data_IF_489209166016
#
_entry.id   IF_489209166016
#
_cell.length_a   1.000
_cell.length_b   1.000
_cell.length_c   1.000
_cell.angle_alpha   90.00
_cell.angle_beta   90.00
_cell.angle_gamma   90.00
#
_symmetry.space_group_name_H-M   'P 1'
#
loop_
_entity.id
_entity.type
_entity.pdbx_description
1 polymer ?
#
# COMPACT_ATOMS: atom_id res chain seq x y z
N UNK A 1 36.14 -15.60 -6.04
CA UNK A 1 34.47 -15.25 -6.14
C UNK A 1 34.19 -14.16 -5.77
N UNK A 2 34.63 -12.35 -5.10
CA UNK A 2 34.55 -11.63 -5.04
C UNK A 2 34.16 -10.56 -6.42
N UNK A 3 34.91 -11.04 -7.31
CA UNK A 3 34.86 -10.37 -8.28
C UNK A 3 33.72 -10.73 -9.77
N UNK A 4 33.01 -11.94 -9.66
CA UNK A 4 31.95 -12.06 -10.03
C UNK A 4 30.80 -11.60 -9.54
N UNK A 5 30.55 -11.61 -8.48
CA UNK A 5 29.10 -10.89 -8.02
C UNK A 5 28.82 -9.37 -8.26
N UNK A 6 30.07 -8.47 -8.25
CA UNK A 6 29.92 -7.24 -8.52
C UNK A 6 29.63 -7.32 -9.88
N UNK A 7 30.14 -8.20 -11.28
CA UNK A 7 29.91 -8.25 -12.58
C UNK A 7 28.51 -8.23 -12.79
N UNK A 8 27.51 -9.61 -12.11
CA UNK A 8 26.56 -9.82 -12.28
C UNK A 8 25.66 -8.54 -11.51
N UNK A 9 25.70 -7.83 -10.57
CA UNK A 9 25.39 -6.67 -10.08
C UNK A 9 25.31 -5.35 -11.02
N UNK A 10 26.45 -5.15 -11.80
CA UNK A 10 26.49 -4.09 -12.50
C UNK A 10 25.68 -4.28 -14.12
N UNK A 11 25.41 -5.68 -14.65
CA UNK A 11 24.67 -6.58 -15.25
C UNK A 11 23.16 -6.05 -15.44
N UNK A 12 22.75 -6.61 -13.81
CA UNK A 12 21.15 -6.02 -13.87
C UNK A 12 21.03 -4.16 -13.87
N UNK A 13 21.89 -3.51 -13.24
CA UNK A 13 21.95 -2.37 -12.96
C UNK A 13 21.78 -2.18 -14.68
N UNK A 14 22.57 -2.12 -15.77
CA UNK A 14 22.49 -2.03 -16.62
C UNK A 14 21.70 -3.09 -18.02
N UNK A 15 20.92 -3.67 -17.70
CA UNK A 15 19.95 -3.72 -18.41
C UNK A 15 18.56 -3.02 -18.04
N UNK A 16 18.25 -2.67 -16.71
CA UNK A 16 17.52 -1.99 -16.36
C UNK A 16 17.93 -0.19 -17.07
N UNK A 17 18.95 0.11 -17.41
CA UNK A 17 19.09 1.13 -18.38
C UNK A 17 18.79 1.43 -19.24
N UNK A 18 19.47 0.27 -20.14
CA UNK A 18 19.24 -0.16 -21.42
C UNK A 18 17.11 -0.29 -22.40
N UNK A 19 17.12 -0.78 -21.13
CA UNK A 19 15.57 -0.69 -21.37
C UNK A 19 14.54 0.15 -21.89
N UNK A 20 14.95 0.78 -22.87
CA UNK A 20 14.40 1.92 -24.32
C UNK A 20 13.98 3.34 -23.32
N UNK A 21 15.50 4.34 -23.64
CA UNK A 21 14.75 5.40 -23.65
C UNK A 21 15.01 5.61 -25.01
N UNK A 22 13.48 5.03 -25.54
CA UNK A 22 12.47 5.59 -27.34
C UNK A 22 12.26 7.20 -26.55
N UNK A 23 12.06 7.81 -26.79
CA UNK A 23 11.58 9.07 -26.72
C UNK A 23 9.89 8.87 -27.16
N UNK A 24 9.39 8.70 -26.09
CA UNK A 24 7.80 8.54 -25.96
C UNK A 24 7.80 10.25 -25.99
N UNK A 25 7.99 11.02 -26.90
CA UNK A 25 7.19 11.87 -27.05
C UNK A 25 5.63 11.39 -26.86
N UNK A 26 5.47 11.73 -25.46
CA UNK A 26 3.98 11.67 -25.09
C UNK A 26 3.20 13.38 -25.94
N UNK A 27 2.61 12.74 -26.40
CA UNK A 27 2.13 14.04 -27.14
C UNK A 27 0.82 13.77 -26.06
N UNK A 28 0.54 15.01 -25.22
CA UNK A 28 -0.34 15.59 -24.45
C UNK A 28 -1.40 15.68 -25.21
N UNK A 29 -2.31 14.27 -25.21
CA UNK A 29 -3.52 14.25 -25.57
C UNK A 29 -4.18 15.47 -25.03
N UNK A 30 -4.97 16.24 -24.83
CA UNK A 30 -5.89 17.30 -24.70
C UNK A 30 -7.04 17.31 -24.36
N UNK A 31 -7.52 15.69 -24.30
CA UNK A 31 -8.76 14.74 -23.74
C UNK A 31 -8.67 14.83 -22.39
N UNK A 32 -9.77 15.75 -22.26
CA UNK A 32 -10.09 15.60 -21.05
C UNK A 32 -10.07 14.46 -20.00
N UNK A 33 -9.32 14.65 -19.05
CA UNK A 33 -9.50 12.93 -18.43
C UNK A 33 -10.84 12.46 -18.20
N UNK A 34 -10.72 11.56 -18.98
CA UNK A 34 -12.11 10.51 -18.46
C UNK A 34 -12.28 9.70 -17.32
N UNK A 35 -13.15 10.23 -16.50
CA UNK A 35 -13.23 10.26 -15.16
C UNK A 35 -13.58 8.70 -15.47
N UNK A 36 -12.81 7.23 -15.05
CA UNK A 36 -12.99 5.97 -14.89
C UNK A 36 -14.42 5.34 -14.69
N UNK A 37 -15.54 4.83 -15.15
CA UNK A 37 -16.65 4.76 -14.70
C UNK A 37 -16.84 3.48 -14.14
N UNK A 38 -15.60 3.53 -13.37
CA UNK A 38 -15.30 2.64 -11.77
C UNK A 38 -16.31 3.10 -11.11
N UNK A 39 -17.47 2.71 -10.33
CA UNK A 39 -17.65 3.11 -8.58
C UNK A 39 -16.94 2.79 -7.74
N UNK A 40 -16.73 2.79 -6.53
CA UNK A 40 -16.36 2.57 -4.91
C UNK A 40 -14.88 2.74 -5.28
N UNK A 41 -14.83 3.82 -6.14
CA UNK A 41 -13.12 4.54 -5.97
C UNK A 41 -12.60 5.13 -4.60
N UNK A 42 -13.12 5.11 -3.60
CA UNK A 42 -12.76 4.77 -2.19
C UNK A 42 -11.36 3.97 -2.04
N UNK A 43 -12.12 2.33 -2.38
CA UNK A 43 -11.25 0.90 -2.85
C UNK A 43 -9.50 1.44 -3.45
N UNK A 44 -9.56 2.93 -4.10
CA UNK A 44 -7.95 3.04 -4.60
C UNK A 44 -7.13 3.64 -3.84
N UNK A 45 -7.64 4.10 -2.67
CA UNK A 45 -7.41 5.26 -1.82
C UNK A 45 -6.08 4.13 -0.65
N UNK A 46 -5.08 4.77 -0.90
CA UNK A 46 -3.66 4.15 -0.17
C UNK A 46 -3.87 3.46 1.29
N UNK A 47 -3.69 2.64 1.99
CA UNK A 47 -3.80 2.48 3.53
C UNK A 47 -2.35 2.06 4.08
N UNK A 48 -2.10 2.08 5.04
CA UNK A 48 -0.70 2.20 5.66
C UNK A 48 0.32 2.99 5.81
N UNK A 49 0.89 3.49 6.49
CA UNK A 49 1.80 4.21 7.07
C UNK A 49 2.87 3.95 6.33
N UNK A 50 3.53 2.60 6.37
CA UNK A 50 4.87 2.10 5.49
C UNK A 50 4.98 1.98 4.54
N UNK A 51 3.65 1.45 3.72
CA UNK A 51 3.73 1.50 1.99
C UNK A 51 3.37 2.76 1.48
N UNK A 52 3.01 3.53 2.59
CA UNK A 52 2.70 4.93 1.52
C UNK A 52 4.38 5.72 1.54
N UNK A 53 4.94 5.91 3.21
CA UNK A 53 6.05 6.29 2.85
C UNK A 53 6.84 5.88 1.98
N UNK A 54 7.04 4.41 1.06
CA UNK A 54 7.65 4.01 0.21
C UNK A 54 6.95 4.37 -1.37
N UNK A 55 6.05 5.59 -1.20
CA UNK A 55 6.01 6.00 -2.73
C UNK A 55 4.52 5.01 -2.88
N UNK A 56 3.87 4.27 -1.86
CA UNK A 56 3.24 3.55 -2.41
C UNK A 56 3.09 2.31 -3.57
N UNK A 57 4.99 1.74 -2.80
CA UNK A 57 5.49 0.56 -3.28
C UNK A 57 4.83 -0.59 -2.43
N UNK A 58 4.06 -1.38 -2.52
CA UNK A 58 2.83 -2.07 -1.50
C UNK A 58 3.26 -3.59 -1.80
N UNK A 59 3.12 -3.69 -3.27
CA UNK A 59 2.79 -5.29 -3.86
C UNK A 59 3.88 -6.32 -3.18
N UNK A 60 5.30 -6.15 -2.86
CA UNK A 60 6.27 -6.81 -2.05
C UNK A 60 6.00 -6.83 -0.48
N UNK A 61 5.28 -6.05 0.29
CA UNK A 61 5.66 -5.85 1.48
C UNK A 61 4.85 -7.05 2.16
N UNK A 62 5.58 -7.32 3.36
CA UNK A 62 5.44 -8.65 4.08
C UNK A 62 5.72 -7.92 5.73
N UNK A 63 5.25 -9.42 6.21
CA UNK A 63 5.31 -9.76 7.83
C UNK A 63 4.51 -8.62 8.42
N UNK A 64 3.45 -7.98 7.84
CA UNK A 64 2.70 -6.52 8.56
C UNK A 64 1.12 -6.83 7.81
N UNK A 65 0.37 -6.79 8.74
CA UNK A 65 -1.17 -6.36 8.60
C UNK A 65 -1.62 -6.03 7.42
N UNK A 66 -1.09 -4.79 7.24
CA UNK A 66 -1.22 -3.62 6.32
C UNK A 66 -0.71 -4.27 4.92
N UNK A 67 -0.42 -5.02 4.89
CA UNK A 67 0.02 -5.73 3.54
C UNK A 67 -1.48 -6.64 2.49
N UNK A 68 -2.11 -6.52 3.86
CA UNK A 68 -3.67 -6.96 3.07
C UNK A 68 -4.48 -6.13 1.95
N UNK A 69 -4.07 -4.56 1.87
CA UNK A 69 -4.34 -3.98 0.82
C UNK A 69 -3.52 -3.72 -0.47
N UNK A 70 -2.24 -4.57 -0.22
CA UNK A 70 -1.92 -4.42 -1.33
C UNK A 70 -1.45 -5.47 -2.24
N UNK A 71 -1.01 -6.45 -1.16
CA UNK A 71 -1.30 -8.07 -2.40
C UNK A 71 -1.22 -9.18 -0.68
N UNK A 72 -2.32 -9.63 -0.96
CA UNK A 72 -2.70 -10.70 0.24
C UNK A 72 -1.33 -11.43 0.51
N UNK A 73 -1.20 -11.96 -0.47
CA UNK A 73 0.03 -13.28 -0.59
C UNK A 73 0.65 -12.57 0.91
N UNK A 74 1.71 -11.59 1.21
CA UNK A 74 2.21 -10.82 2.25
C UNK A 74 1.74 -10.90 3.80
N UNK A 75 0.92 -11.73 3.89
CA UNK A 75 0.08 -12.15 5.39
C UNK A 75 1.25 -13.34 5.30
N UNK A 76 0.98 -14.15 4.46
CA UNK A 76 1.76 -15.58 4.48
C UNK A 76 3.50 -15.27 5.27
N UNK A 77 3.75 -14.44 5.35
CA UNK A 77 5.09 -14.23 6.54
C UNK A 77 4.69 -13.31 8.02
N UNK A 78 3.26 -13.45 8.30
CA UNK A 78 3.51 -12.58 9.40
C UNK A 78 3.75 -13.59 10.47
N UNK A 79 4.77 -13.10 11.56
CA UNK A 79 5.39 -13.77 12.27
C UNK A 79 4.67 -14.15 13.92
N UNK A 80 3.43 -13.35 13.88
CA UNK A 80 2.97 -13.74 15.47
C UNK A 80 1.62 -12.97 15.14
N UNK A 81 0.43 -12.81 15.58
CA UNK A 81 -0.84 -12.25 16.12
C UNK A 81 -0.48 -10.81 16.26
N UNK A 82 -1.44 -10.23 14.47
CA UNK A 82 -0.98 -8.69 14.89
C UNK A 82 -3.01 -7.80 15.11
N UNK A 83 -2.44 -7.09 15.48
CA UNK A 83 -3.82 -6.34 15.42
C UNK A 83 -3.16 -4.67 15.09
N UNK A 84 -4.09 -4.02 14.08
CA UNK A 84 -3.62 -2.52 13.94
C UNK A 84 -4.46 -1.99 13.07
N UNK A 85 -4.12 -0.71 13.41
CA UNK A 85 -5.09 0.43 13.01
C UNK A 85 -4.19 1.38 12.46
N UNK A 86 -4.99 1.79 11.32
CA UNK A 86 -4.45 2.70 10.19
C UNK A 86 -5.18 3.97 9.88
N UNK A 87 -4.90 4.80 9.82
CA UNK A 87 -5.80 6.59 9.63
C UNK A 87 -4.62 7.38 8.97
N UNK A 88 -5.28 7.82 7.71
CA UNK A 88 -5.37 8.99 7.07
C UNK A 88 -6.53 10.30 6.98
N UNK A 89 -6.24 11.01 6.46
CA UNK A 89 -7.09 11.97 6.36
C UNK A 89 -7.07 12.53 4.58
N UNK A 90 -7.80 11.97 4.03
CA UNK A 90 -8.18 12.14 2.60
C UNK A 90 -8.46 13.29 2.23
N UNK A 91 -8.90 13.85 0.93
CA UNK A 91 -9.66 15.42 0.34
C UNK A 91 -11.27 14.31 1.15
N UNK A 92 -11.49 13.69 0.22
CA UNK A 92 -13.01 12.97 0.65
C UNK A 92 -13.26 13.02 2.24
N UNK A 93 -12.47 13.06 3.00
CA UNK A 93 -12.63 12.61 4.40
C UNK A 93 -11.91 11.77 5.23
N UNK A 94 -11.95 11.60 7.13
CA UNK A 94 -10.74 10.43 7.05
C UNK A 94 -11.42 9.31 7.23
N UNK A 95 -10.15 8.31 6.23
CA UNK A 95 -10.41 6.78 6.36
C UNK A 95 -9.60 6.25 7.78
N UNK A 96 -9.90 5.26 7.92
CA UNK A 96 -9.67 4.55 8.97
C UNK A 96 -9.58 2.62 8.58
N UNK A 97 -8.66 2.37 8.87
CA UNK A 97 -8.44 0.81 8.77
C UNK A 97 -8.17 0.24 9.91
N UNK A 98 -8.90 -1.20 10.35
CA UNK A 98 -8.22 -1.82 11.52
C UNK A 98 -8.74 -3.11 11.04
N UNK A 99 -7.23 -3.87 11.02
CA UNK A 99 -7.28 -5.21 10.88
C UNK A 99 -6.63 -6.10 12.21
N UNK A 100 -7.01 -7.31 12.42
CA UNK A 100 -6.60 -8.38 13.10
C UNK A 100 -5.99 -9.59 11.95
N UNK A 101 -5.42 -10.20 12.18
CA UNK A 101 -4.49 -11.37 11.69
C UNK A 101 -4.09 -12.21 12.60
N UNK A 102 -4.08 -13.41 12.14
CA UNK A 102 -3.33 -14.62 13.39
C UNK A 102 -2.68 -15.39 12.61
N UNK A 103 -1.30 -15.71 11.98
CA UNK A 103 -0.99 -17.00 11.42
C UNK A 103 -1.32 -18.20 12.26
N UNK A 104 -1.22 -19.14 11.65
CA UNK A 104 -1.23 -20.64 12.16
C UNK A 104 -0.07 -21.36 11.68
N UNK A 105 0.49 -22.54 12.45
CA UNK A 105 1.74 -22.80 11.89
C UNK A 105 1.25 -24.28 11.18
N UNK A 106 1.90 -24.57 9.84
CA UNK A 106 1.70 -25.58 8.81
C UNK A 106 0.50 -25.44 7.94
N UNK A 107 -0.37 -24.66 8.57
CA UNK A 107 -2.01 -23.77 7.50
C UNK A 107 -1.50 -22.68 6.74
N UNK A 108 -1.24 -21.37 7.47
CA UNK A 108 -1.34 -20.13 7.01
C UNK A 108 -1.60 -18.94 8.12
N UNK A 109 -2.02 -17.73 7.33
CA UNK A 109 -2.50 -16.73 8.06
C UNK A 109 -3.84 -16.56 8.01
N UNK A 110 -4.78 -15.91 8.97
CA UNK A 110 -6.09 -15.83 8.69
C UNK A 110 -6.32 -14.05 9.27
N UNK A 111 -7.45 -13.56 8.62
CA UNK A 111 -7.77 -12.15 9.34
C UNK A 111 -8.85 -11.93 8.99
N UNK A 112 -9.39 -11.10 9.03
CA UNK A 112 -10.73 -10.08 9.40
C UNK A 112 -10.06 -8.16 8.86
N UNK A 113 -10.70 -7.59 8.41
CA UNK A 113 -10.56 -6.01 8.85
C UNK A 113 -11.55 -5.36 7.83
N UNK A 114 -11.59 -4.17 8.61
CA UNK A 114 -12.56 -3.26 8.50
C UNK A 114 -11.73 -1.97 7.78
N UNK A 115 -12.54 -1.31 6.84
CA UNK A 115 -12.02 0.25 6.50
C UNK A 115 -12.93 1.10 5.97
N UNK A 116 -13.24 2.04 6.78
CA UNK A 116 -14.18 3.19 6.41
C UNK A 116 -13.52 4.63 6.02
N UNK A 117 -13.96 4.77 5.08
CA UNK A 117 -14.25 6.06 4.99
C UNK A 117 -15.08 7.45 5.26
N UNK A 118 -15.50 8.40 5.77
CA UNK A 118 -16.35 8.72 5.96
C UNK A 118 -16.31 10.47 5.66
N UNK A 119 -17.06 10.69 4.58
CA UNK A 119 -17.38 11.82 3.76
C UNK A 119 -17.40 12.58 4.52
N UNK A 120 -18.28 13.16 6.29
CA UNK A 120 -18.57 14.15 6.92
C UNK A 120 -20.02 14.30 6.28
N UNK A 121 -20.78 15.23 7.15
CA UNK A 121 -21.74 16.45 7.33
C UNK A 121 -21.51 17.01 5.46
N UNK A 122 -22.70 16.79 4.50
CA UNK A 122 -23.36 17.72 3.15
C UNK A 122 -24.09 18.61 3.37
N UNK A 123 -24.34 19.67 3.45
CA UNK A 123 -25.62 20.03 2.97
C UNK A 123 -26.39 19.83 1.72
N UNK A 124 -27.08 19.63 1.78
CA UNK A 124 -27.85 19.96 0.71
C UNK A 124 -29.41 20.56 0.14
N UNK A 125 -28.79 21.85 -0.31
CA UNK A 125 -30.36 22.81 -0.80
C UNK A 125 -30.28 23.08 -2.30
N UNK A 126 -31.53 23.69 -2.29
CA UNK A 126 -31.71 24.61 -4.38
C UNK A 126 -30.66 25.94 -4.22
N UNK A 127 -30.35 26.29 -3.36
CA UNK A 127 -30.12 27.60 -2.99
C UNK A 127 -28.89 27.47 -1.85
N UNK A 128 -27.73 28.52 -2.12
CA UNK A 128 -26.45 28.58 -1.44
C UNK A 128 -27.14 29.31 0.28
N UNK A 129 -28.19 29.62 -0.17
CA UNK A 129 -28.52 30.46 1.38
C UNK A 129 -29.50 29.26 2.28
N UNK A 130 -30.28 28.10 2.17
CA UNK A 130 -31.16 27.35 2.25
C UNK A 130 -30.88 26.04 2.46
N UNK A 131 -29.85 25.24 3.03
CA UNK A 131 -29.52 23.86 3.36
C UNK A 131 -31.15 23.72 4.05
N UNK A 132 -32.05 22.89 2.76
CA UNK A 132 -32.93 21.84 3.27
C UNK A 132 -32.94 20.91 3.63
N UNK A 133 -31.90 19.98 3.63
CA UNK A 133 -31.15 18.50 4.19
C UNK A 133 -29.57 18.35 4.35
N UNK A 134 -29.54 17.81 4.92
CA UNK A 134 -27.73 17.13 5.38
C UNK A 134 -28.24 15.61 4.66
N UNK A 135 -26.61 15.48 4.62
CA UNK A 135 -26.75 13.95 4.21
C UNK A 135 -25.68 13.69 4.62
N UNK A 136 -25.18 12.30 5.12
CA UNK A 136 -23.83 11.83 5.68
C UNK A 136 -23.29 10.75 5.04
N UNK A 137 -22.70 10.78 3.98
CA UNK A 137 -21.95 9.21 2.64
C UNK A 137 -20.87 8.81 3.84
N UNK A 138 -21.30 7.22 3.27
CA UNK A 138 -20.25 6.50 4.18
C UNK A 138 -19.72 5.45 3.20
N UNK A 139 -18.50 5.35 3.23
CA UNK A 139 -18.44 4.09 2.54
C UNK A 139 -17.40 2.77 3.64
N UNK A 140 -17.78 1.50 3.45
CA UNK A 140 -16.80 0.67 3.91
C UNK A 140 -16.84 -0.82 3.67
N UNK A 141 -15.64 -1.13 3.75
CA UNK A 141 -15.12 -2.17 2.90
C UNK A 141 -14.57 -3.73 4.52
N UNK A 142 -15.69 -4.51 4.13
CA UNK A 142 -15.17 -5.57 5.33
C UNK A 142 -14.38 -6.50 4.83
N UNK A 143 -13.37 -6.72 5.13
CA UNK A 143 -12.55 -8.05 4.77
C UNK A 143 -12.22 -9.19 5.02
N UNK A 144 -12.06 -10.77 4.72
CA UNK A 144 -11.53 -11.49 5.36
C UNK A 144 -10.70 -12.43 4.27
N UNK A 145 -9.70 -12.39 4.92
CA UNK A 145 -8.15 -12.84 4.44
C UNK A 145 -7.92 -13.97 4.66
N UNK A 146 -7.24 -14.94 3.86
CA UNK A 146 -6.09 -16.26 4.24
C UNK A 146 -4.82 -16.23 3.07
N UNK A 147 -3.89 -16.41 3.46
CA UNK A 147 -2.37 -16.64 3.03
C UNK A 147 -1.82 -17.72 3.64
N UNK A 148 -0.76 -18.08 3.12
CA UNK A 148 0.30 -19.40 3.18
C UNK A 148 0.92 -19.50 1.95
N UNK A 149 2.29 -20.08 2.74
CA UNK A 149 3.80 -20.30 1.47
C UNK A 149 3.30 -21.37 1.34
N UNK A 150 3.80 -21.76 0.22
CA UNK A 150 3.89 -23.17 -0.62
C UNK A 150 5.26 -23.33 -0.96
N UNK A 151 6.36 -24.23 -0.61
CA UNK A 151 7.15 -25.01 -0.51
C UNK A 151 8.50 -23.64 -0.26
N UNK A 152 8.47 -23.27 0.63
CA UNK A 152 9.50 -22.31 1.34
C UNK A 152 9.25 -20.68 0.67
N UNK A 153 9.85 -20.95 -0.63
CA UNK A 153 10.07 -19.38 -1.56
C UNK A 153 8.66 -18.81 -1.74
N UNK A 154 7.37 -19.60 -2.17
CA UNK A 154 6.03 -19.44 -2.84
C UNK A 154 5.37 -18.52 -1.88
N UNK A 155 4.49 -17.57 -1.69
CA UNK A 155 3.25 -16.90 -1.09
C UNK A 155 2.51 -17.12 -1.88
N UNK A 156 1.14 -16.94 -1.38
CA UNK A 156 -0.30 -16.71 -1.79
C UNK A 156 -1.09 -16.56 -0.78
N UNK A 157 -1.98 -15.72 -1.52
CA UNK A 157 -3.13 -14.96 -0.88
C UNK A 157 -4.17 -14.61 -1.27
N UNK A 158 -5.27 -14.73 -0.81
CA UNK A 158 -7.22 -14.39 -1.06
C UNK A 158 -7.43 -13.55 -0.03
N UNK A 159 -8.27 -12.29 -0.65
CA UNK A 159 -9.01 -11.65 0.40
C UNK A 159 -10.31 -11.45 -0.37
N UNK A 160 -11.48 -11.95 0.41
CA UNK A 160 -12.66 -11.52 0.23
C UNK A 160 -13.00 -10.12 0.86
N UNK A 161 -13.92 -9.44 0.18
CA UNK A 161 -14.21 -7.83 0.41
C UNK A 161 -16.20 -7.46 0.39
N UNK A 162 -16.15 -7.43 1.30
CA UNK A 162 -17.72 -6.98 1.23
C UNK A 162 -18.01 -5.28 0.98
N UNK A 163 -18.07 -4.71 0.05
CA UNK A 163 -18.11 -3.13 -0.17
C UNK A 163 -19.38 -2.66 0.27
N UNK A 164 -20.01 -1.80 1.20
CA UNK A 164 -21.25 -0.90 1.13
C UNK A 164 -20.47 0.44 0.92
N UNK A 165 -21.46 1.63 0.53
CA UNK A 165 -21.99 2.91 0.55
C UNK A 165 -23.08 3.03 1.07
N UNK A 166 -23.46 4.05 2.07
CA UNK A 166 -24.71 3.87 2.60
C UNK A 166 -24.47 5.86 2.65
N UNK A 167 -25.68 6.30 2.40
CA UNK A 167 -26.05 7.59 2.57
C UNK A 167 -27.32 7.85 3.37
N UNK A 168 -26.76 8.28 4.78
CA UNK A 168 -28.00 8.77 5.37
C UNK A 168 -28.69 10.46 5.45
N UNK A 169 -29.77 10.88 5.80
CA UNK A 169 -30.15 11.89 5.57
C UNK A 169 -30.96 12.06 6.65
N UNK A 170 -30.94 13.72 6.83
CA UNK A 170 -31.91 14.34 7.63
C UNK A 170 -32.23 15.76 7.40
N UNK A 171 -33.30 16.36 7.52
CA UNK A 171 -34.16 17.30 7.22
C UNK A 171 -35.22 17.08 6.23
N UNK A 172 -35.05 17.79 5.26
CA UNK A 172 -35.96 17.39 4.02
C UNK A 172 -35.45 16.24 2.70
N UNK A 173 -35.58 15.50 2.89
CA UNK A 173 -34.68 14.28 2.22
C UNK A 173 -35.89 13.99 1.13
N UNK A 174 -36.87 14.74 1.00
CA UNK A 174 -37.69 14.58 -0.24
C UNK A 174 -37.00 14.36 -1.98
N UNK A 175 -37.00 13.26 -2.66
CA UNK A 175 -36.06 13.30 -3.94
C UNK A 175 -34.57 13.36 -3.57
N UNK A 176 -33.96 13.03 -2.40
CA UNK A 176 -32.64 12.38 -2.16
C UNK A 176 -32.44 10.89 -2.10
N UNK A 177 -31.25 10.61 -2.24
CA UNK A 177 -31.46 8.85 -2.20
C UNK A 177 -31.31 8.43 -0.33
N UNK A 178 -32.25 8.77 0.17
CA UNK A 178 -32.81 8.21 1.75
C UNK A 178 -32.32 7.35 2.07
N UNK A 179 -31.06 6.53 2.86
CA UNK A 179 -31.35 5.37 3.03
C UNK A 179 -30.86 4.62 2.15
N UNK A 180 -29.90 4.91 0.65
CA UNK A 180 -29.39 4.39 0.13
C UNK A 180 -28.56 3.38 0.47
N UNK A 181 -28.68 2.31 0.31
CA UNK A 181 -27.34 1.03 0.62
C UNK A 181 -27.29 0.39 -0.25
N UNK A 182 -26.01 0.42 -1.28
CA UNK A 182 -25.45 -0.60 -2.26
C UNK A 182 -24.39 -1.22 -1.81
N UNK A 183 -24.54 -2.31 -1.85
CA UNK A 183 -24.17 -3.71 -1.42
C UNK A 183 -23.45 -4.04 -2.37
N UNK A 184 -21.79 -4.45 -2.52
CA UNK A 184 -21.48 -5.33 -3.47
C UNK A 184 -20.29 -5.86 -2.85
N UNK A 185 -19.80 -7.12 -3.79
CA UNK A 185 -18.71 -8.28 -3.36
C UNK A 185 -17.37 -8.21 -3.90
N UNK A 186 -16.36 -7.96 -3.65
CA UNK A 186 -15.25 -8.09 -4.48
C UNK A 186 -13.91 -9.15 -4.07
N UNK A 187 -12.82 -9.08 -4.68
CA UNK A 187 -12.32 -10.65 -4.42
C UNK A 187 -10.44 -9.98 -5.03
N UNK A 188 -9.63 -9.87 -4.07
CA UNK A 188 -7.90 -10.02 -4.37
C UNK A 188 -7.16 -11.02 -4.34
N UNK A 189 -6.47 -11.58 -5.42
CA UNK A 189 -5.76 -12.70 -5.21
C UNK A 189 -4.33 -12.01 -5.44
N UNK A 190 -3.51 -13.08 -4.80
CA UNK A 190 -2.22 -12.42 -4.53
C UNK A 190 -0.76 -13.54 -4.30
N UNK A 191 0.13 -13.59 -4.91
CA UNK A 191 1.29 -13.77 -4.91
C UNK A 191 2.75 -13.23 -4.87
N UNK A 192 3.44 -13.67 -3.92
CA UNK A 192 4.92 -13.47 -3.84
C UNK A 192 5.66 -14.55 -4.26
N UNK A 193 7.29 -14.42 -4.59
CA UNK A 193 8.42 -15.36 -4.88
C UNK A 193 9.65 -14.53 -4.43
N UNK A 194 10.88 -15.22 -3.18
CA UNK A 194 11.57 -15.08 -2.96
C UNK A 194 12.67 -15.46 -3.99
N UNK A 195 13.52 -14.92 -4.67
CA UNK A 195 14.57 -15.43 -5.37
C UNK A 195 16.04 -14.73 -5.04
N UNK A 196 16.40 -16.26 -5.52
CA UNK A 196 18.21 -16.54 -5.19
C UNK A 196 18.51 -16.57 -3.50
N UNK A 197 19.70 -16.41 -3.24
CA UNK A 197 20.30 -17.34 -2.48
C UNK A 197 19.94 -15.67 -1.04
N UNK A 198 19.52 -16.20 -0.26
CA UNK A 198 19.08 -15.52 1.20
C UNK A 198 17.66 -14.47 0.93
N UNK A 199 16.90 -14.76 -0.48
CA UNK A 199 15.51 -14.08 -0.76
C UNK A 199 16.04 -12.16 -1.10
N UNK A 200 17.35 -12.15 -1.37
CA UNK A 200 17.49 -10.48 -1.58
C UNK A 200 16.43 -9.66 -2.63
N UNK A 201 16.01 -11.16 -3.51
CA UNK A 201 14.74 -10.05 -4.54
C UNK A 201 13.65 -11.26 -4.40
N UNK A 202 12.47 -10.27 -4.38
CA UNK A 202 11.04 -10.45 -3.84
C UNK A 202 10.39 -9.87 -5.12
N UNK A 203 9.54 -10.84 -5.90
CA UNK A 203 9.15 -10.38 -6.72
C UNK A 203 6.94 -10.80 -6.72
N UNK A 204 6.38 -9.71 -7.00
CA UNK A 204 5.05 -10.00 -5.94
C UNK A 204 4.20 -8.99 -7.52
N UNK A 205 2.77 -10.39 -7.41
CA UNK A 205 1.66 -9.80 -8.28
C UNK A 205 0.74 -9.98 -7.64
N UNK A 206 -0.43 -9.36 -7.79
CA UNK A 206 -1.71 -9.02 -7.37
C UNK A 206 -3.07 -8.69 -8.43
N UNK A 207 -4.28 -9.39 -8.46
CA UNK A 207 -4.81 -8.69 -8.73
C UNK A 207 -6.09 -8.38 -8.09
N UNK A 208 -6.52 -7.36 -8.32
CA UNK A 208 -7.46 -6.68 -6.76
C UNK A 208 -8.99 -6.03 -7.36
N UNK A 209 -9.55 -6.06 -7.01
CA UNK A 209 -11.06 -5.71 -6.88
C UNK A 209 -11.73 -6.63 -8.22
N UNK A 210 -11.50 -7.50 -7.73
CA UNK A 210 -12.38 -8.18 -8.76
C UNK A 210 -13.98 -8.31 -8.00
N UNK A 211 -14.85 -7.91 -8.98
CA UNK A 211 -15.91 -8.31 -8.05
C UNK A 211 -16.71 -8.22 -9.14
N UNK A 212 -18.11 -7.73 -8.55
CA UNK A 212 -19.43 -7.63 -8.91
C UNK A 212 -20.04 -5.94 -9.21
N UNK A 213 -20.76 -5.93 -9.79
CA UNK A 213 -21.07 -3.82 -10.20
C UNK A 213 -21.52 -3.67 -9.09
N UNK A 214 -20.82 -2.00 -8.40
CA UNK A 214 -22.03 -1.45 -7.39
C UNK A 214 -22.99 -0.76 -7.97
N UNK A 215 -24.49 -1.34 -7.37
CA UNK A 215 -25.71 -0.86 -7.79
C UNK A 215 -25.98 -0.02 -6.97
N UNK A 216 -26.44 1.34 -7.26
CA UNK A 216 -26.97 2.03 -6.06
C UNK A 216 -28.27 2.15 -6.01
N UNK A 217 -28.96 2.16 -7.39
CA UNK A 217 -30.44 2.75 -7.79
C UNK A 217 -31.09 1.32 -8.35
N UNK A 218 -30.55 1.24 -9.41
CA UNK A 218 -31.09 0.39 -10.04
C UNK A 218 -29.98 -0.73 -11.26
N UNK A 219 -30.55 -1.82 -11.86
CA UNK A 219 -29.09 -2.17 -12.76
C UNK A 219 -28.83 -1.55 -13.96
N UNK A 220 -29.68 -0.64 -14.36
CA UNK A 220 -28.76 0.27 -15.50
C UNK A 220 -27.98 1.39 -15.55
N UNK A 221 -28.01 1.52 -13.66
CA UNK A 221 -27.12 2.31 -13.30
C UNK A 221 -25.90 2.17 -12.26
N UNK A 222 -25.41 0.50 -12.98
CA UNK A 222 -24.39 -0.24 -12.18
C UNK A 222 -22.99 -0.01 -12.29
N UNK A 223 -22.28 0.34 -11.60
CA UNK A 223 -20.97 1.14 -11.73
C UNK A 223 -20.15 -0.53 -11.71
N UNK A 224 -19.30 -0.77 -12.46
CA UNK A 224 -17.57 -2.00 -12.33
C UNK A 224 -17.28 -1.12 -11.16
N UNK A 225 -16.28 -2.50 -10.63
CA UNK A 225 -15.56 -2.39 -9.70
C UNK A 225 -13.70 -1.90 -9.95
N UNK A 226 -12.73 -0.86 -9.36
CA UNK A 226 -12.07 -0.33 -9.60
C UNK A 226 -10.72 -1.62 -10.17
N UNK A 227 -11.23 -2.76 -10.75
CA UNK A 227 -10.06 -3.75 -10.72
C UNK A 227 -8.71 -3.70 -11.75
N UNK A 228 -7.44 -3.96 -10.50
CA UNK A 228 -6.41 -3.92 -10.82
C UNK A 228 -5.13 -4.84 -10.83
N UNK A 229 -4.74 -4.98 -11.71
CA UNK A 229 -3.36 -5.54 -11.63
C UNK A 229 -2.04 -4.43 -11.35
N UNK A 230 -1.55 -5.61 -10.08
CA UNK A 230 -0.37 -4.84 -9.48
C UNK A 230 0.77 -5.45 -9.67
N UNK A 231 2.01 -5.45 -10.18
CA UNK A 231 3.25 -6.07 -10.07
C UNK A 231 4.10 -5.34 -9.58
N UNK A 232 4.76 -6.21 -8.87
CA UNK A 232 5.98 -5.17 -7.60
C UNK A 232 7.31 -6.59 -7.64
N UNK A 233 8.51 -5.54 -7.35
CA UNK A 233 9.56 -6.00 -7.14
C UNK A 233 10.22 -5.18 -5.76
N UNK A 234 11.00 -6.11 -5.23
CA UNK A 234 11.69 -5.32 -4.08
C UNK A 234 13.20 -6.09 -3.78
N UNK A 235 14.12 -5.31 -3.52
CA UNK A 235 15.64 -5.97 -3.72
C UNK A 235 15.97 -5.14 -2.22
N UNK A 236 15.90 -6.32 -1.17
CA UNK A 236 17.05 -6.06 -0.06
C UNK A 236 18.85 -6.05 0.14
N UNK A 237 18.96 -4.71 0.68
CA UNK A 237 20.45 -4.59 0.44
C UNK A 237 20.87 -4.58 2.10
N UNK A 238 21.56 -5.87 2.39
CA UNK A 238 22.08 -6.16 4.11
C UNK A 238 23.20 -5.34 3.96
N UNK A 239 23.81 -4.33 4.77
CA UNK A 239 25.38 -3.70 4.77
C UNK A 239 26.17 -4.59 5.93
N UNK A 240 25.47 -5.69 6.95
CA UNK A 240 26.02 -6.69 7.45
C UNK A 240 27.36 -7.25 6.25
N UNK A 241 28.83 -7.00 7.03
CA UNK A 241 29.79 -7.81 6.60
C UNK A 241 29.60 -9.31 6.80
N UNK A 242 29.96 -9.80 5.72
CA UNK A 242 29.61 -11.90 6.05
C UNK A 242 30.59 -11.55 7.12
N UNK A 243 30.15 -12.26 8.19
CA UNK A 243 30.98 -12.86 9.29
C UNK A 243 32.24 -13.68 8.34
N UNK A 244 33.58 -12.97 8.23
CA UNK A 244 34.80 -13.21 8.25
C UNK A 244 35.33 -13.82 9.48
N UNK A 245 35.48 -15.32 9.87
CA UNK A 245 35.70 -16.08 10.85
C UNK A 245 36.78 -15.14 11.47
N UNK A 246 36.58 -14.82 12.34
CA UNK A 246 37.78 -13.93 13.20
C UNK A 246 38.25 -14.41 14.70
N UNK A 247 38.76 -15.28 14.96
CA UNK A 247 38.97 -15.28 16.51
C UNK A 247 39.02 -13.84 17.33
N UNK A 248 38.50 -14.20 18.86
CA UNK A 248 38.32 -13.38 19.43
C UNK A 248 39.32 -12.33 19.84
N UNK A 249 39.14 -10.71 18.87
CA UNK A 249 40.23 -9.56 18.83
C UNK A 249 39.48 -9.17 20.25
N UNK A 250 40.60 -9.19 21.47
CA UNK A 250 40.15 -8.18 22.59
C UNK A 250 40.29 -6.78 22.41
N UNK A 251 39.24 -6.57 22.54
CA UNK A 251 38.34 -5.18 22.35
C UNK A 251 39.25 -4.32 23.47
N UNK A 252 40.45 -3.22 23.02
CA UNK A 252 41.02 -1.98 23.58
C UNK A 252 40.07 -1.02 23.73
N UNK A 253 39.67 -0.95 25.47
CA UNK A 253 39.11 0.20 25.58
C UNK A 253 39.28 1.63 25.49
N UNK A 254 38.82 2.60 24.79
CA UNK A 254 39.30 4.08 24.57
C UNK A 254 39.48 4.51 23.24
N UNK A 255 38.63 4.75 22.40
CA UNK A 255 38.83 6.12 22.00
C UNK A 255 36.86 6.75 21.60
N UNK A 256 36.77 7.67 21.97
CA UNK A 256 35.22 8.44 21.75
C UNK A 256 35.33 8.48 19.95
N UNK A 257 35.74 7.83 19.48
CA UNK A 257 35.20 8.15 17.91
C UNK A 257 33.78 6.87 17.91
N UNK A 258 33.42 7.63 17.31
CA UNK A 258 31.65 7.05 16.67
C UNK A 258 32.62 5.64 15.55
N UNK A 259 32.28 4.73 15.82
CA UNK A 259 33.05 3.74 15.22
C UNK A 259 31.42 3.35 13.82
N UNK A 260 31.99 4.22 13.00
CA UNK A 260 30.93 4.04 11.96
C UNK A 260 30.74 2.55 11.68
N UNK A 261 31.86 2.10 11.52
CA UNK A 261 31.66 1.04 10.76
C UNK A 261 30.59 -0.45 11.45
N UNK A 262 31.16 -0.32 12.22
CA UNK A 262 30.08 -0.89 13.67
C UNK A 262 28.80 -0.61 13.50
N UNK A 263 27.84 0.89 13.58
CA UNK A 263 26.78 1.31 13.08
C UNK A 263 26.02 0.95 12.10
N UNK A 264 27.38 0.92 10.63
CA UNK A 264 26.77 0.95 9.36
C UNK A 264 26.49 -1.13 9.36
N UNK A 265 26.94 -1.90 10.61
CA UNK A 265 26.83 -3.11 10.49
C UNK A 265 25.31 -3.58 10.48
N UNK A 266 24.55 -2.33 11.16
CA UNK A 266 23.34 -2.74 11.58
C UNK A 266 22.01 -1.53 10.98
N UNK A 267 22.11 -2.02 9.41
CA UNK A 267 22.00 -0.85 8.63
C UNK A 267 21.16 -1.85 7.44
N UNK A 268 19.92 -2.28 7.39
CA UNK A 268 19.45 -2.40 5.76
C UNK A 268 18.58 -1.79 5.08
N UNK A 269 18.47 -1.90 3.98
CA UNK A 269 17.81 -0.83 2.64
C UNK A 269 17.20 -1.89 1.78
N UNK A 270 16.03 -1.60 1.59
CA UNK A 270 15.06 -1.76 0.67
C UNK A 270 14.57 -0.82 -0.47
N UNK A 271 14.46 -1.56 -1.80
CA UNK A 271 14.61 -0.88 -2.47
C UNK A 271 13.28 -1.37 -3.36
N UNK A 272 11.95 -0.82 -3.59
CA UNK A 272 10.45 -1.15 -4.39
C UNK A 272 10.33 -0.70 -5.49
N UNK A 273 9.76 -1.15 -6.54
CA UNK A 273 9.26 -0.93 -7.78
C UNK A 273 8.41 -1.59 -7.47
N UNK A 274 7.03 -0.56 -7.94
CA UNK A 274 5.74 -1.19 -8.36
C UNK A 274 4.72 -1.00 -9.74
N UNK A 275 4.26 -1.94 -10.34
CA UNK A 275 3.37 -0.96 -11.71
C UNK A 275 2.21 -1.62 -11.38
N UNK A 276 1.19 -0.63 -11.37
CA UNK A 276 -0.16 -0.65 -11.02
C UNK A 276 -1.00 -0.39 -12.18
N UNK A 277 -1.73 -1.07 -13.14
CA UNK A 277 -2.57 -1.16 -14.15
C UNK A 277 -4.51 -1.64 -14.15
N UNK A 278 -4.81 -0.58 -14.57
CA UNK A 278 -6.38 -0.97 -14.13
C UNK A 278 -6.59 -1.89 -15.23
N UNK A 279 -7.51 -3.03 -14.73
CA UNK A 279 -7.74 -4.25 -15.64
C UNK A 279 -8.32 -3.90 -16.71
N UNK A 280 -9.18 -2.89 -16.61
CA UNK A 280 -9.96 -2.63 -18.40
C UNK A 280 -8.92 -1.90 -19.05
N UNK A 281 -7.94 -1.94 -18.37
CA UNK A 281 -7.40 -0.52 -19.80
C UNK A 281 -7.96 1.01 -20.28
N UNK A 282 -8.54 1.29 -19.00
CA UNK A 282 -9.28 2.62 -19.24
C UNK A 282 -8.72 3.66 -18.73
N UNK A 283 -7.23 3.05 -18.34
CA UNK A 283 -5.98 4.33 -17.74
C UNK A 283 -4.62 3.98 -18.02
N UNK A 284 -3.51 4.70 -18.45
CA UNK A 284 -2.18 4.08 -18.35
C UNK A 284 -1.51 3.65 -16.95
N UNK A 285 -0.94 2.88 -16.98
CA UNK A 285 -0.09 2.23 -16.16
C UNK A 285 0.55 3.57 -15.03
N UNK A 286 0.51 3.08 -13.64
CA UNK A 286 1.23 4.05 -12.65
C UNK A 286 2.44 3.22 -12.11
N UNK A 287 3.00 4.13 -11.93
CA UNK A 287 4.55 3.26 -11.62
C UNK A 287 4.69 4.16 -9.98
N UNK A 288 5.17 3.30 -9.12
CA UNK A 288 6.08 3.55 -7.98
C UNK A 288 7.07 2.80 -7.51
N UNK A 289 7.82 3.98 -6.44
CA UNK A 289 9.35 3.77 -6.44
C UNK A 289 9.40 4.31 -4.73
N UNK A 290 9.85 3.06 -4.06
CA UNK A 290 10.29 3.40 -2.59
C UNK A 290 11.48 2.94 -2.25
N UNK A 291 12.12 3.64 -0.97
CA UNK A 291 13.36 3.23 -0.61
C UNK A 291 12.90 3.38 0.70
N UNK A 292 13.51 2.41 1.61
CA UNK A 292 13.23 2.16 3.20
C UNK A 292 14.32 1.74 3.79
N UNK A 293 14.85 2.61 4.89
CA UNK A 293 16.46 2.12 5.23
C UNK A 293 16.09 2.39 6.44
N UNK A 294 16.24 1.44 7.37
CA UNK A 294 16.32 0.35 8.72
C UNK A 294 17.69 0.38 8.95
N UNK A 295 17.38 0.65 10.82
CA UNK A 295 18.47 0.78 11.85
C UNK A 295 17.90 0.09 12.81
N UNK A 296 18.57 -1.39 13.20
CA UNK A 296 18.25 -2.17 14.35
C UNK A 296 17.16 -2.81 14.22
N UNK A 297 16.59 -2.91 12.77
CA UNK A 297 15.13 -2.89 12.95
C UNK A 297 14.46 -2.43 13.46
N UNK A 298 14.22 -0.80 14.28
CA UNK A 298 14.11 -0.28 15.65
C UNK A 298 13.22 1.21 14.86
N UNK A 299 14.08 2.07 14.09
CA UNK A 299 14.19 2.95 13.31
C UNK A 299 14.03 2.79 12.00
N UNK A 300 12.84 3.08 11.28
CA UNK A 300 12.80 3.14 9.55
C UNK A 300 12.57 4.40 9.17
N UNK A 301 13.30 4.90 8.12
CA UNK A 301 12.72 6.09 7.37
C UNK A 301 12.67 5.52 5.58
N UNK A 302 11.49 6.11 5.52
CA UNK A 302 11.06 5.71 4.07
C UNK A 302 11.14 7.31 3.19
N UNK A 303 11.16 7.00 1.66
CA UNK A 303 11.21 7.88 0.80
C UNK A 303 10.40 7.00 -0.34
N UNK A 304 9.39 8.01 -1.45
CA UNK A 304 9.05 7.01 -2.59
C UNK A 304 8.90 8.55 -2.82
N UNK A 305 8.14 7.86 -4.45
CA UNK A 305 7.68 8.93 -5.40
C UNK A 305 6.74 7.91 -6.38
N UNK A 306 5.07 7.83 -5.93
CA UNK A 306 4.21 7.99 -7.09
C UNK A 306 4.09 8.51 -8.50
N UNK A 307 4.37 7.84 -9.70
CA UNK A 307 3.65 8.40 -10.44
C UNK A 307 2.20 8.28 -11.43
N UNK A 308 1.43 8.22 -10.28
CA UNK A 308 -0.22 8.51 -10.93
C UNK A 308 -0.71 9.40 -11.73
N UNK A 309 -1.54 8.78 -12.23
CA UNK A 309 -2.72 10.19 -12.63
C UNK A 309 -3.11 10.79 -12.42
N UNK A 310 -4.05 12.56 -12.73
CA UNK A 310 -4.97 13.07 -12.75
C UNK A 310 -4.22 13.87 -11.55
N UNK A 311 -2.81 14.29 -11.35
CA UNK A 311 -2.19 14.99 -10.58
C UNK A 311 -1.92 14.63 -8.94
N UNK A 312 -2.29 13.16 -8.79
CA UNK A 312 -1.78 12.01 -7.74
C UNK A 312 -0.47 11.85 -7.75
N UNK A 313 -0.04 12.27 -8.41
CA UNK A 313 1.71 12.39 -8.46
C UNK A 313 2.31 12.70 -7.70
N UNK A 314 3.33 12.31 -6.98
CA UNK A 314 4.12 13.42 -5.95
C UNK A 314 5.32 12.05 -4.70
N UNK A 315 6.19 12.71 -4.06
CA UNK A 315 7.29 12.66 -3.42
C UNK A 315 6.14 11.93 -2.33
N UNK A 316 6.55 11.18 -1.59
CA UNK A 316 6.24 10.87 0.04
C UNK A 316 7.04 10.56 1.17
N UNK A 317 7.26 10.44 2.16
CA UNK A 317 8.34 10.55 3.31
C UNK A 317 7.52 9.92 4.34
N UNK A 318 7.92 8.78 5.01
CA UNK A 318 7.49 8.39 6.19
C UNK A 318 8.97 7.52 7.30
N UNK A 319 8.54 8.04 8.32
CA UNK A 319 9.20 7.38 9.42
C UNK A 319 8.37 5.80 10.08
N UNK A 320 9.31 5.17 11.05
CA UNK A 320 8.65 4.16 11.86
C UNK A 320 9.56 3.77 12.88
N UNK A 321 8.77 3.76 13.87
CA UNK A 321 9.59 3.25 14.84
C UNK A 321 8.58 1.69 15.76
N UNK A 322 9.46 0.83 15.31
CA UNK A 322 9.31 -0.45 16.21
C UNK A 322 9.89 -0.96 17.36
N UNK A 323 9.27 -1.32 18.29
CA UNK A 323 10.01 -2.07 19.43
C UNK A 323 9.30 -2.89 19.83
N UNK A 324 9.71 -3.83 20.51
CA UNK A 324 9.39 -5.46 20.65
C UNK A 324 7.89 -5.57 19.92
N UNK A 325 6.45 -5.77 20.25
CA UNK A 325 5.41 -6.04 20.18
C UNK A 325 4.55 -5.02 19.49
N UNK A 326 5.27 -3.93 19.66
CA UNK A 326 4.75 -2.30 18.97
C UNK A 326 5.28 -1.49 17.93
N UNK A 327 4.61 -1.29 17.01
CA UNK A 327 4.96 -0.59 16.39
C UNK A 327 3.90 0.34 15.68
N UNK A 328 5.05 1.69 15.51
CA UNK A 328 4.33 3.07 14.97
C UNK A 328 4.78 3.27 13.68
N UNK A 329 4.19 3.80 12.87
CA UNK A 329 4.27 4.41 11.66
C UNK A 329 3.53 5.87 10.95
N UNK A 330 4.49 6.33 10.52
CA UNK A 330 3.96 7.68 10.46
C UNK A 330 4.75 7.98 8.80
N UNK A 331 3.85 8.64 7.52
CA UNK A 331 4.29 9.04 5.89
C UNK A 331 3.38 10.10 6.07
N UNK A 332 3.73 11.03 5.16
CA UNK A 332 3.12 12.00 4.53
C UNK A 332 3.07 11.77 2.77
N UNK A 333 2.48 11.97 1.97
CA UNK A 333 2.38 12.73 0.55
C UNK A 333 2.24 14.01 0.31
N UNK A 334 2.87 14.32 -0.86
CA UNK A 334 3.13 15.41 -1.07
C UNK A 334 2.93 15.47 -2.72
N UNK A 335 1.08 15.70 -2.78
CA UNK A 335 0.58 15.61 -4.21
C UNK A 335 1.18 17.08 -5.55
N UNK A 336 0.90 16.79 -6.47
CA UNK A 336 1.46 18.18 -7.30
C UNK A 336 0.28 18.49 -7.81
N UNK A 337 -1.31 18.75 -7.83
CA UNK A 337 -2.35 19.02 -7.57
C UNK A 337 -2.77 18.89 -5.99
N UNK A 338 -2.70 20.16 -5.64
CA UNK A 338 -3.48 20.10 -4.11
C UNK A 338 -4.51 20.80 -4.63
N UNK A 339 -4.93 21.85 -5.14
CA UNK A 339 -6.09 22.13 -5.73
C UNK A 339 -7.72 21.20 -5.88
N UNK A 340 -7.03 19.87 -6.43
CA UNK A 340 -8.53 18.79 -6.61
C UNK A 340 -8.10 18.23 -4.79
N UNK A 341 -6.88 17.88 -4.45
CA UNK A 341 -7.48 17.66 -3.14
C UNK A 341 -6.89 18.28 -2.06
N UNK A 342 -7.25 19.22 -2.14
CA UNK A 342 -7.37 20.47 -0.78
C UNK A 342 -6.22 19.95 0.58
N UNK A 343 -5.11 18.87 0.49
CA UNK A 343 -4.38 19.00 1.30
C UNK A 343 -3.49 17.68 1.05
N UNK A 344 -2.08 17.78 1.42
CA UNK A 344 -1.36 16.86 1.36
C UNK A 344 -1.80 15.57 2.70
N UNK A 345 -1.82 14.23 2.24
CA UNK A 345 -2.75 13.55 2.39
C UNK A 345 -1.51 13.38 4.22
N UNK A 346 -1.95 12.65 5.40
CA UNK A 346 -1.15 12.68 6.45
C UNK A 346 -1.55 10.93 6.75
N UNK A 347 -0.64 10.11 6.97
CA UNK A 347 -0.75 8.67 7.65
C UNK A 347 -0.12 8.11 8.63
N UNK A 348 -1.23 7.39 9.68
CA UNK A 348 -0.54 6.88 11.12
C UNK A 348 -0.63 5.34 10.75
N UNK A 349 -0.11 4.91 10.97
CA UNK A 349 -0.37 3.49 11.30
C UNK A 349 0.24 2.63 12.32
N UNK A 350 -0.58 2.25 13.47
CA UNK A 350 -0.15 1.57 14.81
C UNK A 350 -0.59 -0.04 14.56
N UNK A 351 0.55 -0.82 15.43
CA UNK A 351 0.38 -1.86 15.02
C UNK A 351 0.89 -2.85 16.62
N UNK A 352 0.21 -3.35 16.94
CA UNK A 352 0.39 -5.03 18.37
C UNK A 352 0.36 -6.42 17.67
N UNK A 353 1.64 -6.68 18.01
CA UNK A 353 1.85 -8.17 17.79
C UNK A 353 2.24 -8.90 19.20
N UNK A 354 1.42 -10.12 19.33
CA UNK A 354 1.23 -11.17 20.28
C UNK A 354 1.44 -12.46 20.21
#
# INVERSE_FOLDING_TARGET
MKRRRSREALALAAVLATAGWSTLAAQADTSSPQLTNAGALFMLLPIGAQSVGMGQAGVTLQGRGESVFWNPAGLASLPAAEFAVSSANFVAGPGTAITMFVPRRGIGTFGVGVFLLDYGEQDVGTDSLSAIAKIFPRNVEYLASFATSLAGAVSVGVTYKLVQFTIDCQGNCAGLPNGSDALTHAFDVGSQVAVGSGGALRLGAAVKDIGFKLQVNNAAQSDPLPARLSLGALYRIDLHPADQGGGPTLAAPDSGRLDLSSALNQVDIRLAADLDRPWDNSAPPEMRFGIDVGYHETIRVRSGYAFAQQGLSGPSIGMGVHTGSIAIDFARTFVQNTDLLGANPTFISFSLTF
#
